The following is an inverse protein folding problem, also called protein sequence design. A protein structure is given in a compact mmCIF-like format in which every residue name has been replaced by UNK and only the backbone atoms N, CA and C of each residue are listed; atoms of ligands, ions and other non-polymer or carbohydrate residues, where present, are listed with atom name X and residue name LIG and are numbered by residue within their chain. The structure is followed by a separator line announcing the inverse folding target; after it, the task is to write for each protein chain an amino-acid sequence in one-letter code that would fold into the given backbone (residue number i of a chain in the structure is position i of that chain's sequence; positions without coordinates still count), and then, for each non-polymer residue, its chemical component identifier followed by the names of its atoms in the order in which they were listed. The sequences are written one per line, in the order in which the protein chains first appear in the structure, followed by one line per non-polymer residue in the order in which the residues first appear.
data_IF_378950304901
#
_entry.id   IF_378950304901
#
_cell.length_a   1.000
_cell.length_b   1.000
_cell.length_c   1.000
_cell.angle_alpha   90.00
_cell.angle_beta   90.00
_cell.angle_gamma   90.00
#
_symmetry.space_group_name_H-M   'P 1'
#
loop_
_entity.id
_entity.type
_entity.pdbx_description
1 polymer ?
#
# COMPACT_ATOMS: atom_id res chain seq x y z
N UNK A 1 -10.05 4.76 -15.93
CA UNK A 1 -9.35 4.06 -14.87
C UNK A 1 -9.94 3.96 -13.66
N UNK A 2 -9.91 2.82 -13.03
CA UNK A 2 -10.76 2.59 -11.35
C UNK A 2 -9.58 1.79 -10.62
N UNK A 3 -10.00 1.94 -9.33
CA UNK A 3 -9.48 1.70 -8.20
C UNK A 3 -10.69 0.61 -6.89
N UNK A 4 -10.01 -0.56 -6.57
CA UNK A 4 -10.75 -0.95 -5.47
C UNK A 4 -11.38 -0.02 -4.17
N UNK A 5 -9.97 1.06 -4.03
CA UNK A 5 -9.95 1.62 -2.95
C UNK A 5 -10.21 3.62 -3.36
N UNK A 6 -10.97 4.07 -2.38
CA UNK A 6 -11.19 5.69 -2.75
C UNK A 6 -10.02 6.23 -2.45
N UNK A 7 -8.74 5.74 -1.41
CA UNK A 7 -7.66 6.78 -0.90
C UNK A 7 -7.18 6.29 -2.24
N UNK A 8 -6.27 5.33 -3.32
CA UNK A 8 -6.09 5.65 -4.23
C UNK A 8 -6.34 6.71 -4.86
N UNK A 9 -7.73 6.47 -5.65
CA UNK A 9 -8.40 7.51 -6.24
C UNK A 9 -8.45 9.12 -6.22
N UNK A 10 -8.42 8.76 -4.85
CA UNK A 10 -8.47 10.55 -4.78
C UNK A 10 -6.98 11.08 -4.37
N UNK A 11 -5.74 10.09 -4.04
CA UNK A 11 -4.63 10.16 -4.21
C UNK A 11 -3.66 10.60 -5.68
N UNK A 12 -4.58 9.67 -6.78
CA UNK A 12 -3.88 9.96 -8.26
C UNK A 12 -4.83 11.25 -8.62
N UNK A 13 -6.28 11.88 -8.08
CA UNK A 13 -7.01 12.59 -9.28
C UNK A 13 -5.82 13.54 -9.52
N UNK A 14 -4.95 14.57 -8.30
CA UNK A 14 -4.31 15.35 -8.49
C UNK A 14 -3.06 15.46 -9.80
N UNK A 15 -2.27 14.57 -9.73
CA UNK A 15 -1.38 13.87 -10.56
C UNK A 15 -2.33 13.64 -11.74
N UNK A 16 -3.18 13.55 -12.16
CA UNK A 16 -3.73 12.96 -13.47
C UNK A 16 -3.94 14.55 -13.87
N UNK A 17 -4.78 15.55 -13.37
CA UNK A 17 -4.76 16.93 -13.47
C UNK A 17 -3.66 17.39 -13.82
N UNK A 18 -2.80 17.17 -13.02
CA UNK A 18 -1.28 17.74 -13.60
C UNK A 18 -0.95 16.96 -14.93
N UNK A 19 -1.14 15.81 -15.04
CA UNK A 19 -0.54 15.15 -16.27
C UNK A 19 -1.16 15.74 -17.59
N UNK A 20 -2.66 15.55 -17.18
CA UNK A 20 -3.31 16.16 -18.49
C UNK A 20 -4.25 17.35 -18.08
N UNK A 21 -3.99 18.61 -18.31
CA UNK A 21 -4.26 19.89 -17.93
C UNK A 21 -5.65 20.47 -18.48
N UNK A 22 -5.50 19.63 -19.91
CA UNK A 22 -6.35 20.09 -21.05
C UNK A 22 -7.79 18.95 -20.78
N UNK A 23 -7.48 18.19 -20.04
CA UNK A 23 -8.24 16.78 -20.33
C UNK A 23 -9.19 17.23 -18.69
N UNK A 24 -10.73 16.75 -19.03
CA UNK A 24 -12.02 16.92 -18.32
C UNK A 24 -12.12 15.97 -17.50
N UNK A 25 -11.63 15.33 -16.16
CA UNK A 25 -11.50 14.06 -15.60
C UNK A 25 -12.47 14.19 -14.37
N UNK A 26 -13.50 13.21 -14.80
CA UNK A 26 -14.65 12.58 -13.69
C UNK A 26 -14.01 12.32 -12.65
N UNK A 27 -14.25 12.42 -11.56
CA UNK A 27 -13.98 11.99 -10.39
C UNK A 27 -15.39 11.48 -9.58
N UNK A 28 -15.29 10.16 -9.75
CA UNK A 28 -16.60 9.12 -9.36
C UNK A 28 -15.90 7.97 -7.96
N UNK A 29 -16.72 8.80 -6.77
CA UNK A 29 -16.46 7.58 -5.88
C UNK A 29 -18.16 7.44 -4.81
N UNK A 30 -18.13 6.91 -3.89
CA UNK A 30 -19.34 6.67 -3.05
C UNK A 30 -19.92 8.17 -2.09
N UNK A 31 -18.96 9.20 -2.49
CA UNK A 31 -18.47 10.62 -2.11
C UNK A 31 -19.00 11.40 -2.71
N UNK A 32 -19.09 11.21 -3.77
CA UNK A 32 -18.96 12.32 -4.90
C UNK A 32 -20.37 13.34 -4.57
N UNK A 33 -20.31 14.46 -4.21
CA UNK A 33 -21.16 15.25 -4.56
C UNK A 33 -22.25 15.57 -5.57
N UNK A 34 -21.16 15.43 -6.97
CA UNK A 34 -22.43 16.07 -7.94
C UNK A 34 -22.59 14.80 -8.98
N UNK A 35 -23.94 15.21 -9.86
CA UNK A 35 -23.99 13.98 -10.21
C UNK A 35 -23.08 13.74 -11.98
N UNK A 36 -22.68 12.55 -12.04
CA UNK A 36 -21.64 12.64 -13.39
C UNK A 36 -21.98 13.02 -14.79
N UNK A 37 -21.28 14.30 -15.13
CA UNK A 37 -21.17 14.55 -16.27
C UNK A 37 -20.39 13.93 -17.36
N UNK A 38 -20.65 13.78 -18.91
CA UNK A 38 -19.76 12.85 -19.43
C UNK A 38 -18.55 12.90 -19.72
N UNK A 39 -17.18 12.59 -19.72
CA UNK A 39 -16.17 13.40 -19.66
C UNK A 39 -15.51 11.67 -20.69
N UNK A 40 -14.02 12.15 -21.18
CA UNK A 40 -13.33 11.76 -22.15
C UNK A 40 -12.34 10.65 -21.09
N UNK A 41 -12.11 11.26 -19.76
CA UNK A 41 -11.73 10.47 -18.83
C UNK A 41 -12.56 9.97 -17.52
N UNK A 42 -12.39 8.93 -17.16
CA UNK A 42 -13.28 8.74 -15.61
C UNK A 42 -11.94 8.05 -14.84
N UNK A 43 -12.08 8.99 -13.53
CA UNK A 43 -11.02 8.26 -12.52
C UNK A 43 -12.44 7.78 -11.46
N UNK A 44 -12.17 6.84 -11.13
CA UNK A 44 -13.87 6.04 -9.88
C UNK A 44 -13.13 4.86 -9.13
N UNK A 45 -13.91 4.24 -8.20
CA UNK A 45 -13.98 3.61 -7.33
C UNK A 45 -14.65 2.58 -8.33
N UNK A 46 -14.16 1.01 -8.20
CA UNK A 46 -14.43 -0.51 -8.83
C UNK A 46 -16.12 -0.01 -8.67
N UNK A 47 -16.87 -0.04 -8.08
CA UNK A 47 -18.09 0.15 -7.68
C UNK A 47 -18.99 1.08 -8.49
N UNK A 48 -18.04 2.29 -9.08
CA UNK A 48 -18.88 2.96 -9.93
C UNK A 48 -19.01 2.22 -11.15
N UNK A 49 -18.09 1.55 -11.68
CA UNK A 49 -17.99 1.00 -12.97
C UNK A 49 -19.87 0.33 -13.62
N UNK A 50 -20.61 0.18 -12.12
CA UNK A 50 -21.85 -0.44 -12.20
C UNK A 50 -22.67 0.44 -13.07
N UNK A 51 -22.51 1.99 -13.09
CA UNK A 51 -22.94 2.55 -14.00
C UNK A 51 -22.45 2.87 -15.35
N UNK A 52 -22.12 2.06 -15.95
CA UNK A 52 -21.37 2.05 -17.30
C UNK A 52 -22.28 1.15 -17.99
N UNK A 53 -22.37 1.05 -19.05
CA UNK A 53 -22.43 -0.21 -20.21
C UNK A 53 -21.81 0.80 -21.57
N UNK A 54 -20.62 -0.59 -22.07
CA UNK A 54 -20.17 -0.27 -23.29
C UNK A 54 -19.77 1.24 -23.17
N UNK A 55 -19.17 1.47 -22.07
CA UNK A 55 -18.90 3.12 -22.68
C UNK A 55 -17.13 3.73 -22.92
N UNK A 56 -15.96 2.58 -22.22
CA UNK A 56 -14.92 2.86 -22.03
C UNK A 56 -14.30 2.28 -23.44
N UNK A 57 -13.39 2.80 -24.05
CA UNK A 57 -12.17 2.09 -24.80
C UNK A 57 -11.23 1.57 -24.88
N UNK A 58 -10.66 2.28 -23.41
CA UNK A 58 -9.48 1.41 -22.77
C UNK A 58 -9.74 1.62 -20.97
N UNK A 59 -10.19 0.50 -20.24
CA UNK A 59 -10.44 0.17 -19.44
C UNK A 59 -9.20 -0.25 -18.32
N UNK A 60 -8.79 0.86 -17.14
CA UNK A 60 -7.47 0.23 -16.42
C UNK A 60 -8.06 -0.14 -14.90
N UNK A 61 -7.64 -1.48 -14.46
CA UNK A 61 -8.02 -1.67 -13.22
C UNK A 61 -7.00 -1.72 -12.55
N UNK A 62 -6.82 -0.63 -11.42
CA UNK A 62 -5.33 -0.87 -10.59
C UNK A 62 -5.74 -1.22 -9.35
N UNK A 63 -4.96 -2.34 -8.40
CA UNK A 63 -5.04 -3.03 -7.65
C UNK A 63 -6.35 -4.02 -7.70
N UNK A 64 -5.70 -4.96 -8.83
CA UNK A 64 -6.84 -5.54 -9.30
C UNK A 64 -6.92 -7.14 -7.86
N UNK A 65 -5.77 -7.19 -7.59
CA UNK A 65 -5.58 -7.82 -5.58
C UNK A 65 -6.61 -7.49 -4.65
N UNK A 66 -6.54 -6.37 -4.25
CA UNK A 66 -6.88 -5.27 -3.47
C UNK A 66 -8.63 -5.76 -3.43
N UNK A 67 -9.03 -6.22 -1.80
CA UNK A 67 -10.23 -5.67 -1.47
C UNK A 67 -10.79 -4.69 -1.89
N UNK A 68 -11.97 -4.33 -2.13
CA UNK A 68 -13.22 -5.62 -2.36
C UNK A 68 -13.28 -6.30 -3.82
N UNK A 69 -12.68 -5.50 -4.74
CA UNK A 69 -12.50 -6.06 -6.43
C UNK A 69 -11.79 -7.53 -6.34
N UNK A 70 -10.92 -8.35 -5.67
CA UNK A 70 -10.68 -9.48 -6.14
C UNK A 70 -11.42 -10.80 -5.66
N UNK A 71 -12.53 -10.37 -4.73
CA UNK A 71 -12.94 -12.08 -4.20
C UNK A 71 -14.79 -11.33 -5.04
N UNK A 72 -15.13 -10.17 -5.43
CA UNK A 72 -16.51 -9.28 -5.90
C UNK A 72 -16.62 -10.11 -7.24
N UNK A 73 -17.34 -11.28 -7.88
CA UNK A 73 -17.82 -11.33 -8.87
C UNK A 73 -19.00 -10.21 -9.64
N UNK A 74 -19.55 -9.33 -9.19
CA UNK A 74 -20.02 -8.29 -9.65
C UNK A 74 -19.73 -7.18 -9.91
N UNK A 75 -18.15 -6.98 -9.35
CA UNK A 75 -17.52 -6.02 -9.73
C UNK A 75 -16.52 -6.16 -11.11
N UNK A 76 -16.25 -7.53 -11.03
CA UNK A 76 -15.68 -8.66 -12.18
C UNK A 76 -16.53 -8.52 -13.56
N UNK A 77 -18.03 -8.40 -13.20
CA UNK A 77 -18.95 -8.72 -14.31
C UNK A 77 -19.45 -6.92 -14.82
N UNK A 78 -18.83 -6.11 -13.72
CA UNK A 78 -19.30 -4.68 -14.08
C UNK A 78 -18.16 -3.84 -14.94
N UNK A 79 -16.65 -4.45 -14.44
CA UNK A 79 -15.23 -4.18 -15.31
C UNK A 79 -16.08 -4.98 -16.64
N UNK A 80 -16.73 -5.94 -17.21
CA UNK A 80 -16.65 -6.41 -18.86
C UNK A 80 -17.60 -5.65 -19.34
N UNK A 81 -18.99 -4.90 -18.16
CA UNK A 81 -19.91 -4.82 -19.26
C UNK A 81 -19.56 -2.67 -19.51
N UNK A 82 -18.66 -2.42 -18.35
CA UNK A 82 -18.54 -1.29 -18.54
C UNK A 82 -17.31 -0.57 -20.06
N UNK A 83 -16.75 -1.62 -20.28
CA UNK A 83 -15.81 -1.69 -21.79
C UNK A 83 -16.20 -1.69 -22.62
N UNK A 84 -16.62 -1.34 -23.82
CA UNK A 84 -17.08 -1.53 -25.20
C UNK A 84 -16.45 -3.01 -25.78
N UNK A 85 -16.98 -3.48 -26.53
CA UNK A 85 -16.84 -4.89 -26.90
C UNK A 85 -15.34 -4.92 -27.47
N UNK A 86 -15.00 -4.23 -28.69
CA UNK A 86 -13.61 -4.01 -28.81
C UNK A 86 -12.60 -2.87 -28.15
N UNK A 87 -13.34 -2.59 -26.71
CA UNK A 87 -12.26 -1.58 -26.18
C UNK A 87 -11.40 -2.87 -25.42
N UNK A 88 -10.26 -1.91 -24.69
CA UNK A 88 -9.00 -2.86 -23.79
C UNK A 88 -9.65 -3.29 -23.02
N UNK A 89 -8.74 -3.93 -21.34
CA UNK A 89 -9.10 -3.89 -20.00
C UNK A 89 -7.10 -4.24 -19.84
N UNK A 90 -6.88 -3.27 -18.96
CA UNK A 90 -5.28 -3.38 -18.65
C UNK A 90 -5.44 -3.53 -16.78
N UNK A 91 -4.56 -4.51 -16.48
CA UNK A 91 -4.92 -5.06 -14.95
C UNK A 91 -3.65 -4.62 -14.49
N UNK A 92 -3.70 -3.54 -13.25
CA UNK A 92 -2.22 -3.53 -12.52
C UNK A 92 -2.33 -4.27 -11.08
N UNK A 93 -1.04 -4.30 -10.84
CA UNK A 93 -1.18 -5.54 -9.80
C UNK A 93 0.22 -5.30 -9.32
N UNK A 94 0.82 -5.45 -7.84
CA UNK A 94 2.10 -5.69 -7.61
C UNK A 94 1.89 -7.58 -7.37
N UNK A 95 1.30 -7.81 -6.54
CA UNK A 95 1.00 -9.13 -6.28
C UNK A 95 -0.20 -10.20 -7.30
N UNK A 96 0.18 -10.27 -8.43
CA UNK A 96 -0.88 -10.94 -8.86
C UNK A 96 -1.22 -12.51 -8.19
N UNK A 97 -2.16 -12.68 -8.77
CA UNK A 97 -3.18 -13.94 -7.94
C UNK A 97 -3.00 -15.11 -9.27
N UNK A 98 -3.38 -16.17 -8.44
CA UNK A 98 -2.74 -17.89 -9.36
C UNK A 98 -3.61 -17.54 -10.59
N UNK A 99 -4.50 -17.05 -10.69
CA UNK A 99 -5.56 -16.94 -11.98
C UNK A 99 -5.05 -16.04 -12.64
N UNK A 100 -4.42 -14.85 -12.54
CA UNK A 100 -4.11 -13.74 -13.30
C UNK A 100 -2.41 -14.59 -13.92
N UNK A 101 -1.52 -15.55 -12.90
CA UNK A 101 -0.33 -15.77 -13.31
C UNK A 101 -0.96 -16.90 -14.37
N UNK A 102 -1.26 -18.00 -13.90
CA UNK A 102 -2.06 -19.04 -14.99
C UNK A 102 -2.47 -18.19 -16.34
N UNK A 103 -3.30 -17.29 -16.49
CA UNK A 103 -4.12 -16.62 -17.67
C UNK A 103 -2.83 -16.23 -18.46
N UNK A 104 -1.61 -15.12 -17.83
CA UNK A 104 -0.62 -15.10 -18.13
C UNK A 104 0.52 -16.52 -18.93
N UNK A 105 0.49 -17.22 -18.10
CA UNK A 105 1.61 -18.25 -18.80
C UNK A 105 0.96 -19.45 -20.13
N UNK A 106 -0.45 -18.97 -19.98
CA UNK A 106 -1.04 -19.42 -21.43
C UNK A 106 -1.48 -19.09 -22.52
N UNK A 107 -0.59 -17.34 -22.17
CA UNK A 107 -0.83 -16.86 -22.75
C UNK A 107 -1.92 -15.96 -23.72
N UNK A 108 -3.22 -16.09 -22.70
CA UNK A 108 -4.23 -15.65 -22.47
C UNK A 108 -4.49 -14.36 -22.40
N UNK A 109 -3.25 -13.51 -21.28
CA UNK A 109 -3.40 -12.08 -20.89
C UNK A 109 -1.82 -11.74 -21.18
N UNK A 110 -1.66 -11.05 -21.89
CA UNK A 110 -0.53 -9.98 -22.42
C UNK A 110 -0.04 -9.84 -21.19
N UNK A 111 1.17 -9.70 -20.71
CA UNK A 111 1.83 -9.70 -19.66
C UNK A 111 2.95 -8.56 -19.88
N UNK A 112 3.26 -7.33 -19.22
CA UNK A 112 4.49 -6.46 -18.97
C UNK A 112 4.76 -6.51 -17.76
N UNK A 113 6.21 -6.34 -16.74
CA UNK A 113 6.59 -6.74 -15.53
C UNK A 113 7.38 -5.12 -15.41
N UNK A 114 6.93 -4.35 -14.70
CA UNK A 114 7.78 -3.21 -14.63
C UNK A 114 8.41 -3.33 -13.40
N UNK A 115 9.33 -3.81 -13.48
CA UNK A 115 10.76 -4.27 -12.69
C UNK A 115 11.39 -3.67 -11.99
N UNK A 116 11.63 -1.78 -12.61
CA UNK A 116 12.07 -0.92 -11.97
C UNK A 116 10.75 0.55 -11.47
N UNK A 117 11.04 1.05 -10.06
CA UNK A 117 10.73 1.86 -9.90
C UNK A 117 10.77 3.18 -10.81
N UNK A 118 9.98 4.42 -11.10
CA UNK A 118 10.02 5.65 -11.82
C UNK A 118 11.27 6.19 -11.71
N UNK A 119 12.08 6.13 -10.36
CA UNK A 119 13.63 6.42 -10.33
C UNK A 119 14.67 5.54 -10.81
N UNK A 120 14.26 4.44 -11.42
CA UNK A 120 15.14 3.43 -11.66
C UNK A 120 16.19 2.26 -11.17
N UNK A 121 15.59 2.64 -9.41
CA UNK A 121 15.93 1.86 -8.16
C UNK A 121 15.07 0.59 -8.27
N UNK A 122 15.99 -0.35 -7.37
CA UNK A 122 15.07 -1.71 -7.68
C UNK A 122 14.50 -1.27 -6.17
N UNK A 123 13.14 -2.66 -5.84
CA UNK A 123 12.80 -2.55 -4.47
C UNK A 123 13.55 -2.65 -3.54
N UNK A 124 12.85 -2.33 -2.23
CA UNK A 124 13.69 -2.21 -0.99
C UNK A 124 13.67 -3.70 -0.47
N UNK A 125 14.84 -4.32 -0.08
CA UNK A 125 14.75 -5.98 0.54
C UNK A 125 14.34 -6.12 1.95
N UNK A 126 13.59 -7.05 2.69
CA UNK A 126 12.87 -7.13 3.79
C UNK A 126 13.75 -7.77 4.42
N UNK A 127 13.77 -6.72 5.59
CA UNK A 127 15.40 -7.62 6.69
C UNK A 127 14.21 -8.22 7.45
N UNK A 128 13.97 -9.36 8.20
CA UNK A 128 13.37 -10.37 9.15
C UNK A 128 14.23 -10.33 10.15
N UNK A 129 13.88 -10.02 11.40
CA UNK A 129 14.48 -10.44 12.88
C UNK A 129 13.38 -10.89 13.58
N UNK A 130 14.39 -11.84 14.47
CA UNK A 130 13.22 -12.70 15.73
C UNK A 130 12.92 -11.32 16.84
N UNK A 131 11.52 -11.59 16.86
CA UNK A 131 10.71 -10.80 17.61
C UNK A 131 10.24 -11.82 18.93
N UNK A 132 10.68 -12.49 19.61
CA UNK A 132 10.23 -13.61 20.39
C UNK A 132 9.67 -12.33 21.81
N UNK A 133 8.61 -13.59 22.08
CA UNK A 133 7.37 -12.75 23.05
C UNK A 133 7.44 -10.74 22.81
N UNK A 134 7.29 -10.54 21.89
CA UNK A 134 7.34 -8.98 21.79
C UNK A 134 5.69 -8.81 22.26
N UNK A 135 4.78 -9.26 22.28
CA UNK A 135 3.91 -8.79 22.93
C UNK A 135 3.56 -8.97 24.80
N UNK A 136 4.07 -9.77 25.53
CA UNK A 136 4.47 -10.10 26.73
C UNK A 136 5.34 -8.62 27.01
N UNK A 137 6.23 -8.26 25.97
CA UNK A 137 7.22 -6.87 26.33
C UNK A 137 6.52 -5.55 26.51
N UNK A 138 5.36 -5.75 25.36
CA UNK A 138 4.41 -4.45 25.23
C UNK A 138 3.55 -4.30 26.61
N UNK A 139 3.03 -5.62 26.89
CA UNK A 139 2.06 -5.43 27.79
C UNK A 139 2.91 -5.02 29.36
N UNK A 140 3.91 -4.93 29.21
CA UNK A 140 4.85 -4.85 30.46
C UNK A 140 5.57 -2.95 30.19
N UNK A 141 5.04 -2.45 29.30
CA UNK A 141 5.35 -1.26 28.60
C UNK A 141 6.24 -0.83 28.22
N UNK A 142 7.25 -2.31 27.74
CA UNK A 142 8.54 -2.70 27.35
C UNK A 142 8.34 -2.73 25.68
N UNK A 143 8.98 -2.02 24.94
CA UNK A 143 9.47 -1.95 23.42
C UNK A 143 10.52 -2.71 23.34
N UNK A 144 10.16 -4.30 21.87
CA UNK A 144 10.85 -5.41 22.11
C UNK A 144 12.08 -4.54 21.07
N UNK A 145 13.30 -4.78 21.84
CA UNK A 145 14.42 -4.41 21.21
C UNK A 145 14.98 -4.16 19.96
N UNK A 146 14.77 -5.08 19.00
CA UNK A 146 14.80 -4.82 17.65
C UNK A 146 13.98 -3.56 17.28
N UNK A 147 12.80 -3.71 17.81
CA UNK A 147 11.93 -2.49 17.35
C UNK A 147 12.20 -0.76 17.84
N UNK A 148 13.06 -0.90 19.04
CA UNK A 148 13.71 -0.02 20.08
C UNK A 148 14.85 0.64 19.33
N UNK A 149 15.55 -0.71 18.69
CA UNK A 149 16.33 -0.32 17.81
C UNK A 149 16.37 0.69 16.39
N UNK A 150 15.35 -0.06 15.94
CA UNK A 150 14.88 0.75 14.71
C UNK A 150 14.38 2.38 14.55
N UNK A 151 13.95 2.54 15.96
CA UNK A 151 13.65 3.81 16.34
C UNK A 151 14.60 4.54 16.50
N UNK A 152 15.51 4.42 17.18
CA UNK A 152 16.48 4.95 17.58
C UNK A 152 17.11 5.75 16.62
N UNK A 153 17.32 4.40 15.40
CA UNK A 153 17.64 5.08 14.17
C UNK A 153 17.65 6.03 13.45
N UNK A 154 16.20 5.95 13.49
CA UNK A 154 15.09 6.86 12.63
C UNK A 154 15.39 8.10 12.81
N UNK A 155 15.29 8.22 14.77
CA UNK A 155 15.51 9.61 15.12
C UNK A 155 17.08 10.13 14.84
N UNK A 156 18.16 9.31 14.98
CA UNK A 156 19.12 9.75 15.22
C UNK A 156 19.28 10.46 13.47
N UNK A 157 18.66 9.73 12.58
CA UNK A 157 18.71 9.55 11.26
C UNK A 157 18.04 11.22 11.11
N UNK A 158 17.03 11.89 11.96
CA UNK A 158 15.69 12.48 11.63
C UNK A 158 15.14 12.13 10.32
N UNK A 159 14.54 10.96 10.67
CA UNK A 159 13.72 10.06 9.23
C UNK A 159 12.36 9.69 10.24
N UNK A 160 11.63 9.89 9.06
CA UNK A 160 9.81 9.53 9.38
C UNK A 160 9.68 8.53 9.09
N UNK A 161 9.25 7.69 9.89
CA UNK A 161 8.60 6.17 9.72
C UNK A 161 7.30 5.41 9.98
N UNK A 162 7.17 4.30 9.38
CA UNK A 162 6.12 3.76 9.66
C UNK A 162 6.19 2.33 11.04
N UNK A 163 5.17 2.41 11.56
CA UNK A 163 5.33 0.96 12.72
C UNK A 163 3.99 0.02 12.26
N UNK A 164 3.80 -0.83 11.77
CA UNK A 164 2.70 -1.97 11.28
C UNK A 164 2.16 -2.57 12.31
N UNK A 165 1.20 -3.09 12.86
CA UNK A 165 1.08 -3.67 13.75
C UNK A 165 -0.40 -4.92 13.50
N UNK A 166 -0.30 -6.15 13.66
CA UNK A 166 -1.56 -6.90 13.36
C UNK A 166 -2.86 -6.36 13.64
N UNK A 167 -2.59 -5.50 14.72
CA UNK A 167 -4.55 -5.24 15.93
C UNK A 167 -4.50 -3.96 16.43
N UNK A 168 -6.00 -3.05 15.90
CA UNK A 168 -6.17 -1.98 16.67
C UNK A 168 -6.06 -2.27 18.21
N UNK A 169 -6.09 -3.14 18.71
CA UNK A 169 -6.03 -3.49 20.53
C UNK A 169 -4.04 -3.21 20.55
N UNK A 170 -3.57 -3.15 19.73
CA UNK A 170 -2.07 -3.47 19.98
C UNK A 170 -1.62 -2.09 19.86
N UNK A 171 -2.21 -0.78 19.04
CA UNK A 171 -1.83 0.59 18.95
C UNK A 171 -1.44 1.11 20.02
N UNK A 172 -2.25 1.11 20.65
CA UNK A 172 -1.92 2.08 22.25
C UNK A 172 -1.35 1.43 23.17
N UNK A 173 -0.78 0.09 22.90
CA UNK A 173 0.27 -0.49 23.57
C UNK A 173 1.13 -0.28 23.19
N UNK A 174 1.80 0.18 21.47
CA UNK A 174 2.94 0.34 21.25
C UNK A 174 3.23 2.02 21.11
N UNK A 175 1.93 2.64 21.28
CA UNK A 175 2.11 4.15 21.34
C UNK A 175 2.73 4.59 22.97
N UNK A 176 2.36 3.83 23.84
CA UNK A 176 2.38 4.36 25.11
C UNK A 176 4.19 3.69 25.70
N UNK A 177 4.56 2.59 25.40
CA UNK A 177 5.90 1.72 25.69
C UNK A 177 6.84 2.87 24.60
N UNK A 178 6.53 3.50 23.52
CA UNK A 178 7.05 3.81 22.68
C UNK A 178 7.32 5.81 23.20
N UNK A 179 6.21 6.26 23.33
CA UNK A 179 6.38 7.09 23.99
C UNK A 179 7.24 7.58 25.61
N UNK A 180 7.25 6.36 26.55
CA UNK A 180 8.19 6.08 27.84
C UNK A 180 9.38 5.96 26.99
N UNK A 181 9.45 5.61 26.01
CA UNK A 181 11.49 4.91 26.00
C UNK A 181 11.86 6.20 24.93
N UNK A 182 11.10 7.16 24.22
CA UNK A 182 11.01 8.23 23.49
C UNK A 182 10.55 9.25 23.47
N UNK A 183 10.13 9.96 24.42
CA UNK A 183 9.58 10.82 25.09
C UNK A 183 9.27 11.75 24.13
N UNK A 184 10.26 12.37 23.23
CA UNK A 184 10.78 13.11 22.05
C UNK A 184 10.07 13.08 20.78
N UNK A 185 9.56 11.87 20.70
CA UNK A 185 9.11 11.82 19.28
C UNK A 185 7.43 11.76 19.27
N UNK A 186 7.34 12.89 18.43
CA UNK A 186 5.87 12.51 18.05
C UNK A 186 5.40 11.67 16.98
N UNK A 187 4.37 10.94 17.74
CA UNK A 187 4.10 9.71 17.17
C UNK A 187 2.18 9.48 17.60
N UNK A 188 1.64 9.30 16.37
CA UNK A 188 0.28 9.43 16.71
C UNK A 188 0.10 8.11 15.85
N UNK A 189 -1.25 7.62 16.46
CA UNK A 189 -2.09 5.98 15.74
C UNK A 189 -3.05 6.64 14.20
N UNK A 190 -3.15 5.62 13.56
CA UNK A 190 -4.18 5.52 12.74
C UNK A 190 -4.95 4.02 12.47
N UNK A 191 -6.20 4.26 12.57
CA UNK A 191 -7.13 2.68 11.84
C UNK A 191 -8.21 2.96 10.96
N UNK A 192 -8.20 2.27 10.47
CA UNK A 192 -9.76 2.20 10.04
C UNK A 192 -10.90 3.15 10.38
N UNK A 193 -11.56 2.99 11.26
CA UNK A 193 -12.49 3.57 11.85
C UNK A 193 -12.03 5.04 12.49
N UNK A 194 -10.61 5.32 12.56
CA UNK A 194 -10.38 6.56 12.88
C UNK A 194 -10.35 7.88 12.10
N UNK A 195 -11.37 8.88 12.78
CA UNK A 195 -12.39 9.74 12.22
C UNK A 195 -11.23 11.22 11.59
N UNK A 196 -10.35 11.16 12.61
CA UNK A 196 -9.08 11.75 12.65
C UNK A 196 -7.76 11.33 11.49
N UNK A 197 -8.54 10.26 10.84
CA UNK A 197 -7.39 9.40 9.71
C UNK A 197 -6.75 10.55 9.00
N UNK A 198 -7.56 11.63 8.36
CA UNK A 198 -7.18 12.08 7.09
C UNK A 198 -5.94 13.69 7.32
N UNK A 199 -6.73 14.21 8.76
CA UNK A 199 -5.52 15.06 9.47
C UNK A 199 -4.10 14.26 9.76
N UNK A 200 -4.28 13.22 10.16
CA UNK A 200 -3.04 12.54 11.09
C UNK A 200 -1.81 12.45 9.99
N UNK A 201 -2.67 12.26 8.69
CA UNK A 201 -1.99 11.54 7.38
C UNK A 201 -1.51 12.84 6.91
N UNK A 202 -2.24 13.71 6.80
CA UNK A 202 -1.97 15.15 6.08
C UNK A 202 -0.55 15.53 7.39
N UNK A 203 -0.65 15.35 8.61
CA UNK A 203 0.29 15.80 9.44
C UNK A 203 1.25 15.35 9.19
N UNK A 204 1.71 13.73 8.45
CA UNK A 204 2.47 12.72 8.28
C UNK A 204 3.33 13.35 7.28
N UNK A 205 2.61 14.52 6.02
CA UNK A 205 2.98 14.48 4.81
C UNK A 205 3.61 15.73 5.02
N UNK A 206 2.84 16.58 5.93
CA UNK A 206 3.82 17.74 6.02
C UNK A 206 5.20 17.81 7.11
N UNK A 207 5.52 16.63 7.31
CA UNK A 207 6.37 16.01 8.93
C UNK A 207 6.06 17.29 9.84
N UNK A 208 5.13 17.20 10.41
CA UNK A 208 4.76 17.72 11.80
C UNK A 208 5.03 16.57 12.67
N UNK A 209 4.77 15.24 12.29
CA UNK A 209 4.70 14.17 13.36
C UNK A 209 5.69 13.22 12.69
N UNK A 210 6.86 12.49 13.47
CA UNK A 210 7.80 11.72 13.40
C UNK A 210 7.47 10.32 12.85
N UNK A 211 6.00 9.83 13.33
CA UNK A 211 5.83 8.68 13.20
C UNK A 211 4.11 8.15 13.03
N UNK A 212 3.79 7.62 12.24
CA UNK A 212 2.53 7.07 12.62
C UNK A 212 2.41 5.14 13.06
N UNK A 213 1.92 4.89 13.92
CA UNK A 213 1.61 3.33 14.03
C UNK A 213 0.21 3.14 13.73
N UNK A 214 0.15 1.89 12.94
CA UNK A 214 -0.83 1.63 12.12
C UNK A 214 -1.26 0.30 11.70
N UNK A 215 -2.31 0.16 11.40
CA UNK A 215 -2.98 -1.71 11.14
C UNK A 215 -2.47 -1.48 9.53
N UNK A 216 -2.59 -2.74 8.60
CA UNK A 216 -3.26 -2.44 6.96
C UNK A 216 -3.41 -1.14 6.22
N UNK A 217 -4.10 -0.81 7.19
CA UNK A 217 -5.12 0.68 6.13
C UNK A 217 -4.03 1.30 5.64
N UNK A 218 -2.42 1.91 6.01
CA UNK A 218 -1.76 2.35 5.52
C UNK A 218 -0.71 1.88 4.61
N UNK A 219 -1.30 0.56 4.03
CA UNK A 219 -0.04 -0.03 3.34
C UNK A 219 -0.50 0.15 1.76
N UNK A 220 -1.43 0.62 1.33
CA UNK A 220 -1.84 0.92 0.10
C UNK A 220 -2.62 3.09 0.23
N UNK A 221 -2.93 3.25 -0.77
CA UNK A 221 -3.80 4.80 -1.19
C UNK A 221 -2.99 6.13 -0.45
N UNK A 222 -2.07 5.85 -0.26
CA UNK A 222 -1.00 6.98 0.61
C UNK A 222 0.68 7.08 0.24
N UNK A 223 1.32 8.09 0.18
CA UNK A 223 2.55 8.22 -0.54
C UNK A 223 3.07 9.08 0.62
N UNK A 224 4.08 8.88 1.51
CA UNK A 224 5.15 9.63 2.39
C UNK A 224 7.02 9.43 1.74
N UNK A 225 7.32 10.43 1.16
CA UNK A 225 8.67 10.28 0.81
C UNK A 225 9.71 10.18 1.68
N UNK A 226 10.50 9.02 1.51
CA UNK A 226 11.53 8.75 2.34
C UNK A 226 11.41 7.97 3.81
N UNK A 227 10.11 7.79 3.83
CA UNK A 227 9.97 7.32 4.80
C UNK A 227 10.60 5.41 5.12
N UNK A 228 11.11 4.70 6.01
CA UNK A 228 11.54 3.64 7.11
C UNK A 228 10.37 2.95 7.62
N UNK A 229 9.82 1.45 7.56
CA UNK A 229 8.73 1.26 7.96
C UNK A 229 9.42 -0.16 8.57
N UNK A 230 8.76 -0.46 9.68
CA UNK A 230 8.76 -1.40 11.00
C UNK A 230 7.20 -1.82 10.57
N UNK A 231 7.32 -3.85 10.60
CA UNK A 231 6.06 -4.77 11.32
C UNK A 231 6.33 -5.85 12.09
N UNK A 232 5.41 -5.28 13.04
CA UNK A 232 5.84 -5.67 14.09
C UNK A 232 4.71 -7.06 14.72
N UNK A 233 4.55 -8.39 14.51
CA UNK A 233 4.13 -9.62 14.81
C UNK A 233 4.16 -9.66 13.20
N UNK A 234 4.93 -9.78 12.62
CA UNK A 234 4.60 -9.89 10.82
C UNK A 234 4.19 -11.42 10.45
N UNK A 235 4.13 -11.88 11.03
CA UNK A 235 3.88 -13.94 11.24
C UNK A 235 2.37 -14.00 11.43
N UNK A 236 1.50 -12.51 11.76
CA UNK A 236 -0.22 -12.69 11.71
C UNK A 236 -0.71 -13.12 10.47
N UNK A 237 -1.62 -13.72 10.84
CA UNK A 237 -2.47 -14.53 9.19
C UNK A 237 -3.10 -12.60 8.76
N UNK A 238 -2.88 -12.00 9.37
CA UNK A 238 -3.74 -10.70 8.95
C UNK A 238 -3.03 -9.75 7.83
N UNK A 239 -1.40 -9.93 8.03
CA UNK A 239 -0.28 -9.83 7.05
C UNK A 239 -0.65 -11.06 6.19
N UNK A 240 -1.14 -10.68 4.82
CA UNK A 240 -0.81 -11.23 3.48
C UNK A 240 0.49 -11.41 2.85
N UNK A 241 0.99 -12.14 1.90
CA UNK A 241 2.43 -11.90 0.67
C UNK A 241 1.95 -10.43 0.81
N UNK A 242 0.53 -10.11 -0.15
CA UNK A 242 0.09 -9.02 -0.77
C UNK A 242 0.77 -8.01 -0.14
N UNK A 243 -0.11 -7.66 1.29
CA UNK A 243 -0.15 -6.61 2.20
C UNK A 243 1.48 -6.49 2.52
N UNK A 244 2.50 -7.54 3.20
CA UNK A 244 3.90 -7.39 3.03
C UNK A 244 4.29 -6.80 2.05
N UNK A 245 3.98 -6.95 0.51
CA UNK A 245 4.83 -6.65 -0.30
C UNK A 245 4.60 -5.16 -0.62
N UNK A 246 3.31 -4.99 -0.67
CA UNK A 246 2.48 -2.99 -0.51
C UNK A 246 3.57 -2.81 0.26
N UNK A 247 3.62 -3.27 1.82
CA UNK A 247 4.13 -2.73 3.21
C UNK A 247 5.65 -2.06 2.65
N UNK A 248 6.52 -2.96 2.52
CA UNK A 248 7.77 -3.27 1.73
C UNK A 248 7.74 -1.91 0.94
N UNK A 249 7.03 -2.13 -0.43
CA UNK A 249 7.28 -0.93 -0.78
C UNK A 249 6.89 0.31 -1.24
N UNK A 250 6.81 0.69 0.21
CA UNK A 250 6.40 1.98 0.82
C UNK A 250 7.57 2.59 1.12
N UNK A 251 8.90 1.73 1.20
CA UNK A 251 10.10 2.44 1.32
C UNK A 251 10.86 2.98 0.10
N UNK A 252 11.54 3.56 0.10
CA UNK A 252 12.56 4.24 -1.04
C UNK A 252 11.55 4.94 -2.02
N UNK A 253 10.83 5.57 -1.76
CA UNK A 253 9.74 6.15 -2.71
C UNK A 253 10.26 7.29 -3.52
N UNK A 254 11.18 7.99 -3.18
CA UNK A 254 11.65 9.51 -3.21
C UNK A 254 12.70 9.02 -3.49
N UNK A 255 13.13 9.89 -5.24
CA UNK A 255 14.26 9.82 -5.80
C UNK A 255 15.37 10.07 -5.06
N UNK A 256 15.66 10.57 -4.45
CA UNK A 256 16.74 11.32 -3.39
C UNK A 256 16.68 10.27 -2.20
N UNK A 257 16.19 9.88 -2.03
CA UNK A 257 15.94 8.61 -0.78
C UNK A 257 15.52 7.00 -1.44
N UNK A 258 16.46 6.48 -2.86
CA UNK A 258 15.53 5.26 -3.19
C UNK A 258 15.43 4.13 -2.15
N UNK A 259 16.36 4.01 -1.41
CA UNK A 259 17.09 3.01 -0.05
C UNK A 259 16.31 3.62 0.87
N UNK A 260 16.19 2.57 1.95
CA UNK A 260 15.43 2.65 3.02
C UNK A 260 14.97 1.22 3.67
N UNK A 261 15.29 1.06 5.17
CA UNK A 261 14.83 -0.10 5.91
C UNK A 261 13.54 -0.82 6.07
N UNK A 262 13.04 -1.63 5.75
CA UNK A 262 11.74 -2.80 5.67
C UNK A 262 12.75 -3.80 6.84
N UNK A 263 11.95 -3.51 7.93
CA UNK A 263 11.85 -4.18 9.11
C UNK A 263 10.92 -5.22 9.65
N UNK A 264 10.79 -6.26 9.41
CA UNK A 264 9.49 -7.58 9.86
C UNK A 264 10.50 -8.17 10.96
N UNK A 265 9.30 -7.70 11.99
CA UNK A 265 9.87 -8.49 13.52
C UNK A 265 8.80 -9.49 13.97
N UNK A 266 9.15 -10.64 13.97
CA UNK A 266 8.36 -12.25 14.09
C UNK A 266 9.00 -13.40 15.09
N UNK A 267 8.18 -13.51 15.71
CA UNK A 267 8.84 -14.93 16.25
C UNK A 267 9.11 -16.03 15.11
N UNK A 268 8.17 -16.13 14.23
CA UNK A 268 8.45 -17.11 13.22
C UNK A 268 8.85 -16.58 12.20
N UNK A 269 9.33 -17.27 10.89
CA UNK A 269 9.12 -16.92 9.64
C UNK A 269 8.29 -17.79 9.02
N UNK A 270 6.83 -17.22 8.73
CA UNK A 270 5.98 -17.68 7.82
C UNK A 270 6.07 -17.80 6.61
N UNK A 271 5.12 -18.44 5.44
CA UNK A 271 5.06 -18.59 4.37
C UNK A 271 4.54 -17.08 3.66
N UNK A 272 4.43 -16.72 4.47
CA UNK A 272 3.29 -15.10 3.64
C UNK A 272 4.83 -14.42 3.49
N UNK A 273 5.71 -14.58 4.55
CA UNK A 273 7.09 -13.50 4.66
C UNK A 273 8.07 -14.15 3.63
N UNK A 274 7.99 -15.33 3.99
CA UNK A 274 9.12 -16.21 2.41
C UNK A 274 8.69 -15.86 1.04
N UNK A 275 7.60 -15.66 0.66
CA UNK A 275 6.76 -15.64 -0.43
C UNK A 275 6.76 -13.75 -1.14
N UNK A 276 6.82 -12.78 0.12
CA UNK A 276 7.02 -11.29 -0.19
C UNK A 276 8.51 -11.27 -0.24
N UNK A 277 9.28 -12.04 0.17
CA UNK A 277 10.82 -11.81 0.16
C UNK A 277 11.50 -12.88 -1.21
N UNK A 278 10.22 -13.59 -1.29
CA UNK A 278 10.79 -13.99 -2.70
C UNK A 278 10.23 -13.51 -4.20
N UNK A 279 9.13 -12.93 -4.36
CA UNK A 279 8.68 -11.38 -4.55
C UNK A 279 9.31 -10.42 -5.04
N UNK A 280 9.98 -9.82 -4.22
CA UNK A 280 10.83 -8.52 -4.29
C UNK A 280 12.22 -9.35 -4.89
N UNK A 281 12.63 -10.57 -4.77
CA UNK A 281 13.84 -10.68 -5.13
C UNK A 281 13.39 -11.33 -6.76
N UNK A 282 12.66 -11.59 -6.66
CA UNK A 282 12.24 -11.94 -8.22
C UNK A 282 12.00 -10.99 -9.29
N UNK A 283 11.46 -9.54 -8.37
CA UNK A 283 11.27 -8.16 -9.35
C UNK A 283 12.44 -7.48 -9.43
N UNK A 284 13.64 -7.89 -7.97
CA UNK A 284 15.20 -6.82 -8.73
C UNK A 284 15.57 -7.78 -9.39
N UNK A 285 15.62 -8.97 -9.62
CA UNK A 285 16.80 -9.96 -10.39
C UNK A 285 16.24 -9.73 -12.04
N UNK A 286 14.69 -9.71 -12.17
CA UNK A 286 14.46 -9.20 -13.95
C UNK A 286 14.91 -7.15 -13.87
N UNK A 287 14.70 -6.40 -13.01
CA UNK A 287 15.10 -5.14 -13.29
C UNK A 287 16.87 -5.76 -13.87
N UNK A 288 17.69 -6.36 -13.20
CA UNK A 288 19.15 -6.64 -13.71
C UNK A 288 19.23 -7.14 -15.13
N UNK A 289 18.55 -8.16 -15.86
CA UNK A 289 18.19 -8.49 -16.88
C UNK A 289 17.63 -7.74 -17.37
N UNK A 290 17.47 -6.43 -17.68
CA UNK A 290 16.73 -5.59 -18.35
C UNK A 290 18.08 -4.12 -18.05
#
# INVERSE_FOLDING_TARGET
MASPRIDVVLELFPRFQEAFPQAKIALLHGRSPAPYEYTQFVLCTTHQLLRFYHAFDVLIIDEVDSFPYAMNPELHYATKQARKLQGSTIYLTATPDGKLLQQSRQAKLATSYLTRRFHGHPLPEIKVVSGQNWMKKLRKGRLPSPLSRFIKEQIQAQRQFLIFVPKIEVLPKVLEALQQTFPTVKVLTVHAADPERVAKVQMMRKQEIDALITTTILERGVTFPGIDVAVLGADDAVFSMAALVQIAGRVGRSPQRPKGTVLFICPMLNRNIKRAQAQIKFMNRKASEC
#
